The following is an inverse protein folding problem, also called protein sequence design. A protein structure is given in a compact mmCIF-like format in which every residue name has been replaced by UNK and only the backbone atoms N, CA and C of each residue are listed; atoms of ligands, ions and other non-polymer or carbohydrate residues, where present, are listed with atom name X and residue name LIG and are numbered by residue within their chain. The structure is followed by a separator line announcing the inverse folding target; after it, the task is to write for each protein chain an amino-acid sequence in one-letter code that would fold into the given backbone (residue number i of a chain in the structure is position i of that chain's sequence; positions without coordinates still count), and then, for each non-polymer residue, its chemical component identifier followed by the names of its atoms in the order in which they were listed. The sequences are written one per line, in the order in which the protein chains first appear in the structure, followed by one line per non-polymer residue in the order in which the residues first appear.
data_IF_585618457007
#
_entry.id   IF_585618457007
#
_cell.length_a   1.000
_cell.length_b   1.000
_cell.length_c   1.000
_cell.angle_alpha   90.00
_cell.angle_beta   90.00
_cell.angle_gamma   90.00
#
_symmetry.space_group_name_H-M   'P 1'
#
loop_
_entity.id
_entity.type
_entity.pdbx_description
1 polymer ?
#
# COMPACT_ATOMS: atom_id res chain seq x y z
N UNK A 1 11.92 10.87 -25.78
CA UNK A 1 12.24 9.62 -24.25
C UNK A 1 12.99 10.73 -23.38
N UNK A 2 12.00 10.73 -22.69
CA UNK A 2 12.90 11.27 -20.74
C UNK A 2 13.52 9.93 -20.38
N UNK A 3 14.97 10.12 -20.79
CA UNK A 3 15.88 8.79 -20.26
C UNK A 3 15.94 8.83 -18.79
N UNK A 4 15.60 7.75 -17.86
CA UNK A 4 16.00 7.99 -16.76
C UNK A 4 17.04 7.99 -16.11
N UNK A 5 17.57 9.02 -15.33
CA UNK A 5 19.09 8.83 -14.80
C UNK A 5 19.36 7.89 -14.31
N UNK A 6 20.62 7.27 -14.08
CA UNK A 6 21.03 6.07 -13.52
C UNK A 6 20.87 6.51 -12.13
N UNK A 7 20.84 7.72 -11.25
CA UNK A 7 20.63 7.71 -9.82
C UNK A 7 18.91 7.79 -9.65
N UNK A 8 18.17 7.87 -10.31
CA UNK A 8 16.38 7.57 -10.64
C UNK A 8 16.53 6.29 -10.41
N UNK A 9 17.30 5.62 -11.36
CA UNK A 9 17.22 4.10 -11.28
C UNK A 9 16.87 3.59 -9.62
N UNK A 10 18.63 3.90 -9.04
CA UNK A 10 18.88 3.68 -7.75
C UNK A 10 18.21 3.52 -6.74
N UNK A 11 17.38 5.22 -6.81
CA UNK A 11 16.01 5.18 -6.04
C UNK A 11 14.99 4.71 -6.01
N UNK A 12 14.99 4.19 -7.07
CA UNK A 12 13.83 3.14 -7.67
C UNK A 12 13.76 1.45 -7.09
N UNK A 13 14.78 1.17 -7.59
CA UNK A 13 15.53 0.01 -7.07
C UNK A 13 15.49 -0.11 -5.49
N UNK A 14 16.14 0.66 -4.51
CA UNK A 14 15.98 0.98 -2.69
C UNK A 14 14.42 1.00 -2.88
N UNK A 15 13.89 1.86 -3.27
CA UNK A 15 12.28 1.78 -3.20
C UNK A 15 12.06 0.49 -2.82
N UNK A 16 12.05 -0.63 -4.05
CA UNK A 16 11.46 -1.79 -4.39
C UNK A 16 12.08 -2.28 -3.12
N UNK A 17 13.36 -2.87 -2.62
CA UNK A 17 13.86 -3.44 -1.42
C UNK A 17 13.37 -3.04 -0.66
N UNK A 18 13.09 -2.08 0.02
CA UNK A 18 12.12 -1.59 1.03
C UNK A 18 10.82 -2.18 1.08
N UNK A 19 9.98 -2.00 0.02
CA UNK A 19 8.42 -2.75 -0.10
C UNK A 19 8.40 -3.80 -0.31
N UNK A 20 9.80 -4.71 -0.54
CA UNK A 20 9.66 -6.55 -0.58
C UNK A 20 10.00 -6.55 0.88
N UNK A 21 11.08 -5.73 1.42
CA UNK A 21 11.00 -6.29 3.02
C UNK A 21 9.76 -5.83 3.50
N UNK A 22 9.61 -4.72 3.67
CA UNK A 22 8.61 -4.44 4.43
C UNK A 22 7.14 -5.73 3.67
N UNK A 23 6.53 -5.61 2.80
CA UNK A 23 5.87 -7.12 2.44
C UNK A 23 5.94 -8.59 2.27
N UNK A 24 7.29 -8.65 2.78
CA UNK A 24 7.98 -9.99 3.06
C UNK A 24 7.47 -10.87 4.17
N UNK A 25 6.38 -11.88 4.29
CA UNK A 25 5.59 -12.39 5.83
C UNK A 25 4.58 -11.98 5.85
N UNK A 26 3.70 -11.54 5.05
CA UNK A 26 2.35 -10.55 5.23
C UNK A 26 1.67 -11.36 4.38
N UNK A 27 1.73 -12.46 3.59
CA UNK A 27 1.18 -13.45 3.03
C UNK A 27 0.42 -12.90 2.00
N UNK A 28 0.55 -11.27 1.80
CA UNK A 28 -1.03 -10.79 0.89
C UNK A 28 -1.79 -10.61 1.78
N UNK A 29 -1.49 -10.84 2.86
CA UNK A 29 -3.09 -10.48 3.69
C UNK A 29 -3.42 -9.08 3.80
N UNK A 30 -4.39 -8.76 3.31
CA UNK A 30 -5.01 -7.11 2.95
C UNK A 30 -4.69 -6.58 4.60
N UNK A 31 -5.65 -6.96 5.54
CA UNK A 31 -5.08 -6.99 6.78
C UNK A 31 -4.09 -6.79 7.59
N UNK A 32 -2.98 -7.34 7.08
CA UNK A 32 -1.61 -7.39 7.81
C UNK A 32 -0.44 -6.34 6.94
N UNK A 33 -1.17 -6.18 6.11
CA UNK A 33 -0.82 -5.00 4.93
C UNK A 33 -1.20 -3.58 5.94
N UNK A 34 -2.37 -3.98 5.51
CA UNK A 34 -3.22 -2.22 6.10
C UNK A 34 -3.05 -2.11 7.69
N UNK A 35 -2.31 -2.71 8.53
CA UNK A 35 -2.11 -2.72 10.01
C UNK A 35 -0.80 -2.02 9.98
N UNK A 36 0.30 -2.36 9.31
CA UNK A 36 1.47 -1.87 9.12
C UNK A 36 1.94 -0.97 8.28
N UNK A 37 1.45 -0.14 7.54
CA UNK A 37 1.63 0.77 6.59
C UNK A 37 2.43 1.84 7.54
N UNK A 38 1.99 2.83 8.36
CA UNK A 38 2.90 3.31 9.16
C UNK A 38 4.78 3.12 9.60
N UNK A 39 4.82 1.84 9.12
CA UNK A 39 5.89 1.70 8.94
C UNK A 39 6.78 1.43 7.57
N UNK A 40 6.41 2.02 6.10
CA UNK A 40 6.33 2.11 5.33
C UNK A 40 6.29 3.41 4.21
N UNK A 41 5.03 4.27 4.92
CA UNK A 41 5.01 5.15 4.51
C UNK A 41 5.21 6.44 5.17
N UNK A 42 5.70 7.45 4.96
CA UNK A 42 5.77 8.70 5.55
C UNK A 42 4.31 9.33 6.23
N UNK A 43 4.71 10.04 7.12
CA UNK A 43 3.72 10.97 8.04
C UNK A 43 2.69 11.50 7.17
N UNK A 44 3.47 12.77 5.78
CA UNK A 44 2.55 13.38 5.39
C UNK A 44 1.79 12.49 4.00
N UNK A 45 1.21 11.59 4.26
CA UNK A 45 0.98 10.32 3.68
C UNK A 45 -0.52 10.74 4.37
N UNK A 46 -1.00 10.94 5.55
CA UNK A 46 -1.77 11.13 5.95
C UNK A 46 -2.20 9.79 6.45
N UNK A 47 -1.47 8.28 6.55
CA UNK A 47 -1.90 7.31 7.34
C UNK A 47 -2.22 7.45 8.72
N UNK A 48 -3.16 6.43 8.64
CA UNK A 48 -3.35 7.01 10.77
C UNK A 48 -3.55 4.78 11.07
N UNK A 49 -2.32 4.55 12.08
CA UNK A 49 -2.79 3.48 11.93
C UNK A 49 -4.08 2.70 12.80
N UNK A 50 -4.02 1.63 12.21
CA UNK A 50 -5.56 0.57 12.39
C UNK A 50 -4.82 -0.56 12.96
N UNK A 51 -5.26 -0.71 14.16
CA UNK A 51 -4.80 -2.02 14.67
C UNK A 51 -5.84 -2.91 14.33
N UNK A 52 -5.25 -4.47 14.11
CA UNK A 52 -6.17 -5.64 13.51
C UNK A 52 -7.41 -5.98 14.43
N UNK A 53 -7.94 -5.48 15.26
CA UNK A 53 -8.77 -5.75 16.31
C UNK A 53 -9.91 -4.83 15.62
N UNK A 54 -9.84 -4.01 14.98
CA UNK A 54 -10.60 -2.97 14.27
C UNK A 54 -10.80 -3.36 13.04
N UNK A 55 -10.20 -4.14 12.21
CA UNK A 55 -10.74 -4.92 10.94
C UNK A 55 -11.35 -5.92 10.93
N UNK A 56 -11.81 -6.46 11.72
CA UNK A 56 -12.19 -7.84 11.88
C UNK A 56 -13.65 -8.14 10.91
N UNK A 57 -14.25 -7.28 10.64
CA UNK A 57 -15.36 -6.87 9.51
C UNK A 57 -14.82 -7.06 8.02
N UNK A 58 -15.48 -7.42 7.19
CA UNK A 58 -15.65 -7.22 5.40
C UNK A 58 -15.67 -5.68 5.52
N UNK A 59 -16.57 -4.98 5.91
CA UNK A 59 -16.89 -3.97 5.96
C UNK A 59 -16.00 -2.95 6.61
N UNK A 60 -15.12 -3.20 7.60
CA UNK A 60 -14.14 -2.52 8.17
C UNK A 60 -13.24 -2.64 7.44
N UNK A 61 -12.08 -3.40 6.72
CA UNK A 61 -11.42 -3.86 5.94
C UNK A 61 -11.38 -3.12 4.95
N UNK A 62 -12.83 -3.12 4.17
CA UNK A 62 -12.55 -2.86 2.71
C UNK A 62 -12.56 -1.12 2.93
N UNK A 63 -13.17 -0.48 3.97
CA UNK A 63 -13.18 1.03 4.72
C UNK A 63 -11.37 1.67 5.56
N UNK A 64 -10.64 0.52 5.94
CA UNK A 64 -9.24 0.76 5.95
C UNK A 64 -8.53 0.70 4.50
N UNK A 65 -8.88 -0.39 3.45
CA UNK A 65 -7.99 -0.23 2.59
C UNK A 65 -8.78 1.32 1.14
N UNK A 66 -10.13 1.50 1.36
CA UNK A 66 -9.93 2.78 0.67
C UNK A 66 -9.59 4.22 0.76
N UNK A 67 -9.66 4.16 2.93
CA UNK A 67 -8.78 5.12 2.96
C UNK A 67 -7.14 5.01 2.86
N UNK A 68 -6.48 3.69 2.82
CA UNK A 68 -5.02 3.56 2.67
C UNK A 68 -4.87 4.17 1.06
N UNK A 69 -5.46 3.33 -0.22
CA UNK A 69 -5.51 3.84 -1.36
C UNK A 69 -5.20 5.09 -1.53
N UNK A 70 -6.29 6.17 -1.01
CA UNK A 70 -6.10 7.52 -1.01
C UNK A 70 -4.94 8.00 -0.53
N UNK A 71 -4.31 7.64 0.58
CA UNK A 71 -3.10 8.18 0.96
C UNK A 71 -1.85 7.77 0.16
N UNK A 72 -2.16 6.74 -0.30
CA UNK A 72 -0.94 6.06 -1.42
C UNK A 72 -0.97 6.30 -3.45
N UNK A 73 -2.43 7.09 -3.37
CA UNK A 73 -2.65 7.83 -4.80
C UNK A 73 -1.27 8.37 -5.24
N UNK A 74 -1.32 8.08 -6.39
CA UNK A 74 -0.19 9.28 -7.08
C UNK A 74 -0.32 10.47 -7.48
N UNK A 75 -1.65 10.54 -7.75
CA UNK A 75 -2.39 12.42 -7.66
C UNK A 75 -2.02 12.78 -6.33
N UNK A 76 -2.32 12.07 -5.27
CA UNK A 76 -2.06 12.55 -3.37
C UNK A 76 -0.33 12.89 -3.52
N UNK A 77 0.31 12.23 -4.44
CA UNK A 77 1.69 11.78 -3.99
C UNK A 77 2.39 13.09 -5.36
N UNK A 78 2.06 12.90 -5.90
CA UNK A 78 2.27 14.73 -6.82
C UNK A 78 1.96 15.86 -6.11
N UNK A 79 0.70 15.83 -5.39
CA UNK A 79 0.14 17.09 -4.65
C UNK A 79 0.90 17.71 -3.31
N UNK A 80 2.22 16.41 -2.99
CA UNK A 80 2.87 16.62 -1.63
C UNK A 80 4.23 17.14 -2.35
N UNK A 81 4.39 17.40 -3.40
CA UNK A 81 5.87 17.38 -3.90
C UNK A 81 7.18 16.31 -3.64
N UNK A 82 6.35 14.86 -3.43
CA UNK A 82 6.84 13.73 -2.63
C UNK A 82 8.50 13.72 -3.95
N UNK A 83 9.10 13.00 -3.04
CA UNK A 83 10.69 12.36 -3.88
C UNK A 83 10.25 11.68 -4.55
N UNK A 84 11.31 11.24 -5.49
CA UNK A 84 11.13 10.43 -6.57
C UNK A 84 11.15 9.06 -5.84
N UNK A 85 11.82 8.74 -5.16
CA UNK A 85 12.06 7.45 -4.01
C UNK A 85 10.44 7.45 -3.30
N UNK A 86 9.70 8.31 -2.44
CA UNK A 86 8.52 8.25 -1.85
C UNK A 86 7.34 8.08 -2.67
N UNK A 87 7.21 8.43 -4.17
CA UNK A 87 6.29 8.34 -5.45
C UNK A 87 6.11 6.80 -5.41
N UNK A 88 7.50 6.29 -5.72
CA UNK A 88 7.59 5.08 -6.15
C UNK A 88 7.30 3.77 -4.90
N UNK A 89 7.35 4.46 -3.84
CA UNK A 89 7.22 3.30 -2.55
C UNK A 89 5.39 3.39 -2.72
N UNK A 90 4.90 4.69 -3.13
CA UNK A 90 3.50 4.75 -3.36
C UNK A 90 2.98 3.76 -4.19
N UNK A 91 3.56 4.29 -5.68
CA UNK A 91 2.78 3.18 -6.34
C UNK A 91 3.32 1.75 -5.80
N UNK A 92 3.96 1.19 -5.45
CA UNK A 92 4.32 -0.02 -5.42
C UNK A 92 3.22 -0.41 -4.39
N UNK A 93 3.18 0.27 -3.38
CA UNK A 93 2.03 0.18 -2.16
C UNK A 93 0.76 0.13 -2.49
N UNK A 94 0.85 0.84 -3.29
CA UNK A 94 -0.80 1.07 -3.97
C UNK A 94 -1.11 -0.60 -5.37
N UNK A 95 -0.65 -0.92 -5.62
CA UNK A 95 -0.33 -1.94 -6.53
C UNK A 95 -0.77 -3.40 -5.62
N UNK A 96 0.19 -3.41 -4.25
CA UNK A 96 0.33 -4.69 -3.65
C UNK A 96 -1.03 -4.70 -3.30
N UNK A 97 -1.55 -3.20 -2.41
CA UNK A 97 -3.03 -2.90 -1.75
C UNK A 97 -4.09 -3.83 -2.88
N UNK A 98 -3.97 -3.25 -3.81
CA UNK A 98 -4.96 -3.70 -4.80
C UNK A 98 -4.84 -5.25 -5.26
N UNK A 99 -4.11 -5.73 -4.83
CA UNK A 99 -3.61 -7.23 -5.64
C UNK A 99 -4.36 -7.88 -4.15
N UNK A 100 -4.10 -7.86 -2.72
CA UNK A 100 -4.33 -8.07 -2.17
C UNK A 100 -6.36 -7.67 -2.05
N UNK A 101 -6.55 -6.61 -1.92
CA UNK A 101 -8.00 -6.05 -1.98
C UNK A 101 -8.97 -7.21 -3.26
N UNK A 102 -8.10 -7.88 -4.05
CA UNK A 102 -8.57 -8.64 -5.36
C UNK A 102 -8.37 -9.87 -4.48
N UNK A 103 -7.61 -10.60 -3.87
CA UNK A 103 -7.64 -11.56 -3.24
C UNK A 103 -8.81 -12.12 -2.18
N UNK A 104 -8.74 -10.99 -1.37
CA UNK A 104 -9.65 -10.63 -0.28
C UNK A 104 -11.11 -10.82 -0.74
N UNK A 105 -11.40 -10.21 -2.07
CA UNK A 105 -12.56 -9.95 -2.59
C UNK A 105 -13.24 -11.73 -2.73
N UNK A 106 -12.36 -12.51 -4.08
CA UNK A 106 -12.24 -13.33 -4.49
C UNK A 106 -12.57 -14.90 -3.54
N UNK A 107 -11.81 -14.49 -1.79
CA UNK A 107 -12.07 -15.50 -1.11
C UNK A 107 -13.38 -15.10 -0.45
N UNK A 108 -13.55 -13.84 0.21
CA UNK A 108 -15.00 -13.09 0.52
C UNK A 108 -16.44 -14.00 -0.33
N UNK A 109 -16.43 -14.06 -1.56
CA UNK A 109 -17.24 -14.79 -2.58
C UNK A 109 -16.84 -15.91 -2.51
N UNK A 110 -15.90 -16.62 -2.15
CA UNK A 110 -16.01 -18.24 -2.67
C UNK A 110 -16.55 -18.78 -0.81
N UNK A 111 -16.39 -18.35 0.27
CA UNK A 111 -16.99 -18.25 1.70
C UNK A 111 -18.37 -18.58 2.05
N UNK A 112 -18.66 -17.78 0.60
CA UNK A 112 -20.27 -17.69 0.70
C UNK A 112 -21.44 -17.53 1.89
N UNK A 113 -20.82 -16.37 2.93
CA UNK A 113 -21.90 -15.88 3.37
C UNK A 113 -22.96 -15.01 2.83
N UNK A 114 -24.12 -15.35 2.54
CA UNK A 114 -25.29 -14.94 2.69
C UNK A 114 -25.56 -14.26 3.56
#
# INVERSE_FOLDING_TARGET
MHQWTSEQRSLADTADDEVIRWSNGKGGSLCALLSTLQYILVPECGWQPIPLTEMITTQDVKRAYKRAALCVHPDKAQQRSASIQEKHICEKVFNLLKEAMDKFDAEQRRTGVC
#
